data_IF_036905294954
#
_entry.id   IF_036905294954
#
_cell.length_a   1.000
_cell.length_b   1.000
_cell.length_c   1.000
_cell.angle_alpha   90.00
_cell.angle_beta   90.00
_cell.angle_gamma   90.00
#
_symmetry.space_group_name_H-M   'P 1'
#
loop_
_entity.id
_entity.type
_entity.pdbx_description
1 polymer ?
#
# COMPACT_ATOMS: atom_id res chain seq x y z
N UNK A 1 3.18 14.15 3.05
CA UNK A 1 4.31 13.53 4.43
C UNK A 1 5.55 13.61 4.55
N UNK A 2 5.96 14.16 5.67
CA UNK A 2 7.77 14.12 5.83
C UNK A 2 8.16 13.10 6.13
N UNK A 3 9.19 12.32 5.45
CA UNK A 3 9.78 11.37 6.31
C UNK A 3 11.33 10.91 6.20
N UNK A 4 12.38 12.88 6.35
CA UNK A 4 13.14 12.87 6.37
C UNK A 4 13.50 12.51 7.87
N UNK A 5 14.69 12.08 8.35
CA UNK A 5 14.92 12.18 9.67
C UNK A 5 14.09 11.17 10.64
N UNK A 6 13.46 10.51 10.20
CA UNK A 6 12.26 9.73 10.63
C UNK A 6 12.22 8.26 10.73
N UNK A 7 12.13 7.76 12.07
CA UNK A 7 12.27 6.27 12.12
C UNK A 7 11.09 5.51 11.55
N UNK A 8 11.92 4.35 10.87
CA UNK A 8 10.19 3.51 10.34
C UNK A 8 10.63 2.13 10.01
N UNK A 9 9.79 1.39 11.18
CA UNK A 9 9.96 0.20 11.15
C UNK A 9 9.73 -0.62 10.01
N UNK A 10 9.73 -1.62 8.98
CA UNK A 10 9.26 -2.34 7.91
C UNK A 10 9.07 -3.38 8.83
N UNK A 11 8.14 -3.85 9.00
CA UNK A 11 7.52 -5.42 9.27
C UNK A 11 7.27 -6.14 7.95
N UNK A 12 8.32 -6.84 8.03
CA UNK A 12 8.28 -8.08 6.57
C UNK A 12 8.80 -7.52 5.61
N UNK A 13 10.03 -7.83 5.09
CA UNK A 13 10.77 -7.85 4.19
C UNK A 13 10.49 -8.41 2.73
N UNK A 14 9.22 -8.52 2.08
CA UNK A 14 8.94 -8.73 0.76
C UNK A 14 9.02 -8.08 -0.33
N UNK A 15 8.66 -7.86 -1.14
CA UNK A 15 8.81 -6.90 -2.56
C UNK A 15 8.33 -5.69 -2.24
N UNK A 16 6.91 -5.76 -1.71
CA UNK A 16 6.74 -4.41 -0.95
C UNK A 16 7.50 -3.68 0.12
N UNK A 17 7.58 -4.19 0.91
CA UNK A 17 8.61 -3.88 2.44
C UNK A 17 10.14 -3.42 1.98
N UNK A 18 10.69 -4.59 0.92
CA UNK A 18 12.38 -4.07 0.21
C UNK A 18 11.89 -2.54 -0.23
N UNK A 19 11.08 -2.97 -1.08
CA UNK A 19 11.06 -1.38 -2.06
C UNK A 19 10.96 -0.67 -1.40
N UNK A 20 9.65 -0.34 -0.50
CA UNK A 20 9.41 0.63 0.44
C UNK A 20 10.70 1.04 1.28
N UNK A 21 11.11 0.25 1.76
CA UNK A 21 12.45 0.60 2.48
C UNK A 21 13.66 1.38 2.07
N UNK A 22 13.61 0.70 0.50
CA UNK A 22 14.46 1.69 -0.22
C UNK A 22 13.96 3.38 -0.32
N UNK A 23 12.70 3.56 -0.89
CA UNK A 23 12.27 4.63 -1.02
C UNK A 23 12.34 5.85 -0.07
N UNK A 24 11.83 4.84 1.11
CA UNK A 24 12.45 5.47 2.51
C UNK A 24 14.05 6.12 2.93
N UNK A 25 14.63 5.00 2.25
CA UNK A 25 15.73 5.61 2.54
C UNK A 25 16.17 6.39 1.76
N UNK A 26 16.57 6.56 0.34
CA UNK A 26 16.39 7.46 -0.39
C UNK A 26 15.57 9.06 -0.09
N UNK A 27 14.75 9.64 0.80
CA UNK A 27 14.22 10.50 1.22
C UNK A 27 14.46 10.79 2.37
N UNK A 28 16.35 10.26 3.44
CA UNK A 28 16.31 10.43 4.78
C UNK A 28 15.25 9.85 5.97
N UNK A 29 15.00 8.90 5.53
CA UNK A 29 14.45 8.11 6.91
C UNK A 29 15.64 7.02 7.22
N UNK A 30 15.34 7.14 8.62
CA UNK A 30 15.75 6.02 9.27
C UNK A 30 15.07 4.58 9.29
N UNK A 31 15.64 3.67 8.38
CA UNK A 31 14.65 2.31 8.09
C UNK A 31 15.35 1.36 8.82
N UNK A 32 14.66 0.67 9.85
CA UNK A 32 14.62 -0.91 10.33
C UNK A 32 13.26 -1.75 9.77
N UNK A 33 14.18 -2.52 9.06
CA UNK A 33 13.47 -3.86 8.91
C UNK A 33 13.57 -4.97 9.15
N UNK A 34 12.48 -5.43 9.79
CA UNK A 34 12.00 -6.31 10.66
C UNK A 34 11.64 -7.72 9.77
N UNK A 35 12.57 -9.24 9.78
CA UNK A 35 11.80 -9.90 9.33
C UNK A 35 12.58 -11.50 9.72
N UNK A 36 12.08 -12.29 10.10
CA UNK A 36 12.06 -13.64 11.09
C UNK A 36 13.30 -14.56 9.78
N UNK A 37 12.47 -14.41 8.89
CA UNK A 37 13.24 -15.36 7.35
C UNK A 37 14.29 -14.60 6.72
N UNK A 38 14.58 -13.36 6.70
CA UNK A 38 15.77 -12.61 5.98
C UNK A 38 17.11 -12.48 6.66
N UNK A 39 18.14 -12.81 5.98
CA UNK A 39 19.44 -13.10 6.83
C UNK A 39 19.98 -11.52 6.95
N UNK A 40 19.66 -10.72 5.88
CA UNK A 40 19.63 -9.58 5.53
C UNK A 40 18.71 -8.46 6.16
N UNK A 41 18.06 -8.76 6.96
CA UNK A 41 17.13 -8.22 7.51
C UNK A 41 17.77 -7.35 9.13
N UNK A 42 17.28 -5.84 9.28
CA UNK A 42 18.33 -5.40 10.10
C UNK A 42 18.10 -5.93 11.76
N UNK A 43 16.81 -6.61 11.83
CA UNK A 43 16.42 -7.33 13.21
C UNK A 43 15.45 -8.34 12.78
N UNK A 44 15.73 -9.47 13.85
CA UNK A 44 15.18 -10.32 13.63
C UNK A 44 13.75 -10.70 14.65
N UNK A 45 13.23 -9.95 15.35
CA UNK A 45 12.05 -9.98 16.16
C UNK A 45 11.69 -8.61 16.70
N UNK A 46 10.49 -8.58 16.71
CA UNK A 46 10.13 -7.35 16.64
C UNK A 46 10.59 -7.00 18.51
N UNK A 47 10.88 -7.93 19.40
CA UNK A 47 11.26 -7.54 20.33
C UNK A 47 12.34 -7.32 20.79
N UNK A 48 13.35 -6.86 19.54
CA UNK A 48 14.59 -6.31 19.51
C UNK A 48 14.04 -4.46 19.36
N UNK A 49 13.45 -4.56 18.78
CA UNK A 49 12.75 -2.74 18.63
C UNK A 49 12.87 -1.86 19.53
N UNK A 50 13.85 -0.89 19.77
CA UNK A 50 13.61 0.34 20.39
C UNK A 50 12.16 1.26 20.12
N UNK A 51 11.01 0.67 20.77
CA UNK A 51 9.74 1.41 20.03
C UNK A 51 9.57 2.93 20.62
N UNK A 52 10.48 3.28 21.27
CA UNK A 52 10.77 5.11 22.41
C UNK A 52 11.57 5.57 20.77
N UNK A 53 12.28 5.08 19.67
CA UNK A 53 12.60 5.49 18.80
C UNK A 53 11.86 5.97 17.51
N UNK A 54 10.78 4.86 17.65
CA UNK A 54 10.34 4.68 16.42
C UNK A 54 9.23 5.82 15.75
N UNK A 55 8.78 6.25 15.12
CA UNK A 55 7.80 7.33 14.35
C UNK A 55 6.44 6.87 13.49
N UNK A 56 6.86 5.64 12.99
CA UNK A 56 5.99 4.94 11.82
C UNK A 56 6.31 3.38 11.90
N UNK A 57 5.22 2.70 11.50
CA UNK A 57 5.30 1.20 11.14
C UNK A 57 4.72 0.62 10.29
N UNK A 58 5.50 -0.01 9.01
CA UNK A 58 4.44 -0.39 7.96
C UNK A 58 4.55 -1.56 8.20
N UNK A 59 3.17 -2.23 7.99
CA UNK A 59 3.06 -3.73 8.76
C UNK A 59 2.51 -4.05 7.22
N UNK A 60 3.07 -5.26 6.56
CA UNK A 60 3.11 -6.09 5.58
C UNK A 60 1.60 -6.78 5.30
N UNK A 61 1.05 -7.06 4.74
CA UNK A 61 -0.20 -7.77 4.30
C UNK A 61 -0.45 -9.32 5.61
N UNK A 62 0.70 -9.15 5.45
CA UNK A 62 0.54 -11.00 6.31
C UNK A 62 0.31 -10.74 7.67
N UNK A 63 0.68 -9.57 8.56
CA UNK A 63 0.21 -9.55 9.80
C UNK A 63 -0.84 -8.61 9.70
N UNK A 64 -1.57 -9.94 10.76
CA UNK A 64 -3.05 -9.96 11.10
C UNK A 64 -2.72 -8.60 11.96
N UNK A 65 -3.98 -7.33 12.22
CA UNK A 65 -3.69 -6.43 13.01
C UNK A 65 -3.83 -6.84 14.52
N UNK A 66 -4.24 -7.34 14.91
CA UNK A 66 -3.80 -8.00 15.97
C UNK A 66 -2.64 -9.20 16.99
N UNK A 67 -2.08 -8.64 15.51
CA UNK A 67 -0.36 -9.19 15.78
C UNK A 67 0.50 -8.52 17.00
N UNK A 68 1.12 -9.02 18.15
CA UNK A 68 1.27 -8.24 19.52
C UNK A 68 2.55 -7.03 19.39
N UNK A 69 2.95 -6.81 17.87
CA UNK A 69 3.83 -5.60 17.81
C UNK A 69 2.98 -3.96 17.18
N UNK A 70 1.77 -5.09 16.33
CA UNK A 70 0.79 -3.89 15.91
C UNK A 70 0.19 -3.41 17.17
N UNK A 71 -0.57 -4.00 17.78
CA UNK A 71 -0.90 -3.68 19.21
C UNK A 71 -0.09 -2.87 19.83
N UNK A 72 1.02 -2.76 20.36
CA UNK A 72 2.39 -2.36 20.92
C UNK A 72 2.45 -0.69 20.40
N UNK A 73 2.70 -1.06 19.16
CA UNK A 73 3.08 0.30 18.24
C UNK A 73 1.58 1.22 18.15
N UNK A 74 0.25 1.17 18.17
CA UNK A 74 -1.25 1.51 18.77
C UNK A 74 -1.02 2.18 19.97
N UNK A 75 -0.73 1.23 20.76
CA UNK A 75 -0.85 1.44 22.08
C UNK A 75 0.52 2.41 22.61
N UNK A 76 1.10 2.44 21.62
CA UNK A 76 1.87 4.03 21.88
C UNK A 76 1.85 5.41 21.01
N UNK A 77 0.83 5.22 20.58
CA UNK A 77 -0.13 5.95 19.58
C UNK A 77 0.97 6.27 18.01
N UNK A 78 2.03 5.33 17.80
CA UNK A 78 2.41 4.89 16.21
C UNK A 78 1.87 4.56 15.74
N UNK A 79 1.31 5.32 14.25
CA UNK A 79 1.25 5.26 12.87
C UNK A 79 1.83 3.49 12.81
N UNK A 80 0.18 2.47 12.48
CA UNK A 80 0.59 1.35 11.90
C UNK A 80 0.14 1.78 10.17
N UNK A 81 0.72 1.82 9.18
CA UNK A 81 0.19 1.64 8.16
C UNK A 81 0.41 0.77 6.98
N UNK A 82 0.05 0.94 5.59
CA UNK A 82 0.49 -0.25 4.45
C UNK A 82 1.32 0.44 3.76
N UNK A 83 1.61 0.20 2.90
CA UNK A 83 3.01 0.62 1.53
C UNK A 83 1.56 1.50 0.81
N UNK A 84 0.09 1.15 0.95
CA UNK A 84 -0.64 1.36 -0.14
C UNK A 84 -0.69 3.37 0.75
N UNK A 85 -0.58 3.17 1.85
CA UNK A 85 -0.98 4.53 2.45
C UNK A 85 0.40 5.43 2.18
N UNK A 86 1.39 4.38 2.99
CA UNK A 86 3.27 5.30 2.00
C UNK A 86 3.03 6.17 1.03
N UNK A 87 2.69 4.78 0.06
CA UNK A 87 3.26 5.56 -1.01
C UNK A 87 2.44 6.16 -2.05
N UNK A 88 0.94 6.53 -1.17
CA UNK A 88 -0.01 7.74 -1.30
C UNK A 88 0.62 9.03 -0.68
N UNK A 89 0.90 8.59 0.23
CA UNK A 89 1.92 10.06 1.02
C UNK A 89 3.07 10.46 0.66
N UNK A 90 3.73 9.84 0.13
CA UNK A 90 5.15 9.83 -0.88
C UNK A 90 5.22 10.28 -2.13
N UNK A 91 3.72 10.23 -3.02
CA UNK A 91 3.59 10.31 -4.41
C UNK A 91 4.67 11.64 -4.98
N UNK A 92 5.48 11.42 -6.41
CA UNK A 92 5.89 12.38 -6.61
C UNK A 92 5.13 13.37 -7.61
N UNK A 93 5.32 14.51 -8.18
CA UNK A 93 4.69 15.02 -8.93
C UNK A 93 5.17 14.84 -10.76
N UNK A 94 4.33 14.85 -11.45
CA UNK A 94 4.42 14.28 -12.45
C UNK A 94 5.18 15.53 -13.57
N UNK A 95 5.99 15.31 -14.01
CA UNK A 95 6.89 16.32 -14.55
C UNK A 95 6.18 16.56 -15.41
N UNK A 96 5.23 16.26 -16.29
CA UNK A 96 4.42 16.87 -17.51
C UNK A 96 3.55 18.09 -16.54
N UNK A 97 2.42 17.45 -15.57
CA UNK A 97 1.72 17.75 -15.01
C UNK A 97 1.66 19.06 -13.87
N UNK A 98 3.24 18.96 -13.00
CA UNK A 98 3.46 19.70 -12.31
C UNK A 98 2.29 18.96 -10.49
N UNK A 99 1.29 17.88 -11.04
CA UNK A 99 0.84 17.03 -10.14
C UNK A 99 1.20 15.44 -10.06
N UNK A 100 0.89 15.14 -8.90
CA UNK A 100 0.56 13.36 -9.13
C UNK A 100 -0.23 12.92 -9.96
N UNK A 101 0.45 11.71 -10.07
CA UNK A 101 -0.67 10.75 -11.13
C UNK A 101 -1.53 10.59 -10.50
N UNK A 102 -2.85 10.68 -11.04
CA UNK A 102 -4.34 10.35 -10.50
C UNK A 102 -3.90 8.40 -10.09
N UNK A 103 -4.95 7.65 -9.31
CA UNK A 103 -4.94 6.58 -9.13
C UNK A 103 -6.09 6.01 -9.45
N UNK A 104 -6.55 4.67 -10.05
CA UNK A 104 -7.66 4.27 -10.55
C UNK A 104 -7.33 3.20 -9.44
N UNK A 105 -8.10 2.92 -7.93
CA UNK A 105 -8.10 1.76 -7.20
C UNK A 105 -9.12 0.71 -7.69
N UNK A 106 -8.91 -0.44 -7.53
CA UNK A 106 -9.42 -1.70 -7.85
C UNK A 106 -9.36 -2.50 -6.82
N UNK A 107 -10.48 -2.83 -5.82
CA UNK A 107 -10.50 -3.87 -5.14
C UNK A 107 -11.80 -4.96 -5.43
N UNK A 108 -11.44 -5.85 -4.95
CA UNK A 108 -13.23 -7.23 -4.75
C UNK A 108 -12.35 -8.04 -3.85
N UNK A 109 -13.40 -9.12 -4.11
CA UNK A 109 -12.44 -11.02 -3.58
C UNK A 109 -12.53 -11.64 -5.03
N UNK A 110 -12.92 -11.09 -5.59
CA UNK A 110 -12.33 -12.02 -7.15
C UNK A 110 -12.54 -10.99 -8.56
N UNK A 111 -11.60 -11.06 -9.60
CA UNK A 111 -11.42 -10.51 -10.64
C UNK A 111 -10.86 -8.73 -10.75
N UNK A 112 -9.82 -8.46 -9.45
CA UNK A 112 -9.07 -7.55 -9.27
C UNK A 112 -7.88 -7.46 -10.03
N UNK A 113 -7.09 -8.18 -10.45
CA UNK A 113 -5.65 -8.46 -11.46
C UNK A 113 -6.47 -7.95 -12.58
N UNK A 114 -7.46 -9.08 -13.15
CA UNK A 114 -7.75 -8.89 -14.69
C UNK A 114 -8.67 -7.91 -15.01
N UNK A 115 -8.94 -6.98 -14.25
CA UNK A 115 -9.59 -5.64 -14.38
C UNK A 115 -8.86 -4.60 -13.88
N UNK A 116 -7.36 -4.59 -13.04
CA UNK A 116 -6.68 -3.47 -12.96
C UNK A 116 -5.93 -3.79 -14.52
N UNK A 117 -5.38 -4.87 -15.01
CA UNK A 117 -4.93 -5.29 -16.39
C UNK A 117 -5.70 -4.73 -17.47
N UNK A 118 -6.56 -4.60 -17.80
CA UNK A 118 -7.51 -4.67 -18.16
C UNK A 118 -7.59 -3.05 -18.83
N UNK A 119 -7.80 -2.45 -17.09
CA UNK A 119 -7.72 -0.73 -17.35
C UNK A 119 -6.64 -0.36 -17.81
N UNK A 120 -5.48 -0.70 -17.19
CA UNK A 120 -3.75 -0.46 -17.61
C UNK A 120 -3.77 -0.49 -18.96
N UNK A 121 -4.23 -0.97 -20.00
CA UNK A 121 -4.21 -1.72 -20.99
C UNK A 121 -5.06 -0.41 -22.06
N UNK A 122 -6.35 -0.28 -21.69
CA UNK A 122 -7.26 0.51 -22.25
C UNK A 122 -6.85 2.43 -22.42
N UNK A 123 -6.05 2.18 -21.05
CA UNK A 123 -5.31 3.68 -21.25
C UNK A 123 -4.08 3.69 -21.76
N UNK A 124 -3.40 3.14 -21.99
CA UNK A 124 -2.05 2.49 -23.34
C UNK A 124 -2.22 2.52 -24.04
N UNK A 125 -3.30 1.93 -24.22
CA UNK A 125 -3.92 2.09 -26.22
C UNK A 125 -4.28 3.68 -26.34
N UNK A 126 -4.95 4.51 -25.45
CA UNK A 126 -5.13 5.85 -25.55
C UNK A 126 -3.99 6.81 -25.25
N UNK A 127 -2.51 6.06 -25.14
CA UNK A 127 -1.45 7.01 -25.42
C UNK A 127 -0.52 7.60 -23.65
N UNK A 128 -1.41 6.62 -23.02
CA UNK A 128 -0.90 7.22 -21.30
C UNK A 128 0.16 6.18 -21.14
N UNK A 129 1.14 6.53 -20.14
CA UNK A 129 1.77 5.72 -19.35
C UNK A 129 0.90 5.07 -18.01
N UNK A 130 0.43 4.35 -18.60
CA UNK A 130 -0.54 4.12 -16.76
C UNK A 130 -0.37 2.20 -16.69
N UNK A 131 0.99 2.45 -16.00
CA UNK A 131 1.54 0.70 -15.28
C UNK A 131 0.33 0.89 -14.12
N UNK A 132 0.11 -0.94 -14.06
CA UNK A 132 -0.52 -1.62 -13.11
C UNK A 132 0.44 -1.84 -11.63
N UNK A 133 0.39 -1.27 -10.60
CA UNK A 133 0.83 -1.85 -9.38
C UNK A 133 -0.07 -2.43 -8.52
N UNK A 134 0.52 -2.30 -6.83
CA UNK A 134 0.02 -2.90 -5.96
C UNK A 134 0.29 -3.92 -5.11
N UNK A 135 -1.44 -4.69 -5.07
CA UNK A 135 -1.75 -6.21 -4.85
C UNK A 135 -1.19 -6.95 -6.11
N UNK A 136 -0.38 -6.59 -7.04
CA UNK A 136 -0.57 -7.66 -8.27
C UNK A 136 0.95 -8.35 -7.79
N UNK A 137 1.21 -9.59 -8.31
CA UNK A 137 2.02 -10.35 -8.39
C UNK A 137 3.12 -10.18 -9.85
N UNK A 138 4.28 -9.13 -9.86
CA UNK A 138 4.84 -9.26 -10.79
C UNK A 138 5.86 -9.87 -10.60
N UNK A 139 6.39 -10.14 -9.16
CA UNK A 139 8.24 -10.22 -9.16
C UNK A 139 8.63 -9.07 -8.92
N UNK A 140 8.66 -7.88 -9.88
CA UNK A 140 9.61 -7.31 -10.60
C UNK A 140 9.37 -5.94 -9.34
N UNK A 141 10.08 -5.84 -8.59
CA UNK A 141 10.66 -4.78 -7.70
C UNK A 141 10.58 -3.29 -7.71
N UNK A 142 10.50 -3.48 -9.37
CA UNK A 142 10.42 -2.05 -10.16
C UNK A 142 8.87 -1.51 -10.27
N UNK A 143 8.41 -2.53 -10.19
CA UNK A 143 7.07 -2.33 -10.52
C UNK A 143 5.97 -2.02 -8.90
N UNK A 144 6.69 -2.39 -8.07
CA UNK A 144 5.91 -2.18 -6.87
C UNK A 144 5.41 -0.72 -6.62
N UNK A 145 4.56 -0.80 -5.87
CA UNK A 145 3.49 0.57 -6.33
C UNK A 145 4.66 1.77 -5.24
N UNK A 146 5.45 1.47 -4.43
CA UNK A 146 5.79 2.32 -3.71
C UNK A 146 6.75 3.19 -4.76
N UNK A 147 7.26 2.58 -5.79
CA UNK A 147 8.06 2.96 -6.56
C UNK A 147 7.02 3.45 -7.82
N UNK A 148 6.24 3.07 -8.14
CA UNK A 148 5.36 3.71 -9.50
C UNK A 148 5.00 4.72 -8.87
N UNK A 149 4.21 5.14 -7.66
CA UNK A 149 4.05 6.07 -6.47
C UNK A 149 4.91 7.28 -6.66
N UNK A 150 6.49 7.40 -6.78
CA UNK A 150 7.22 8.28 -6.48
C UNK A 150 8.05 8.19 -8.30
N UNK A 151 7.59 7.73 -8.88
CA UNK A 151 8.37 7.57 -10.71
C UNK A 151 7.49 8.79 -11.03
N UNK A 152 7.99 10.47 -11.22
CA UNK A 152 7.56 11.64 -12.10
C UNK A 152 6.83 11.10 -13.55
N UNK A 153 7.28 9.80 -14.46
CA UNK A 153 7.13 10.10 -15.61
C UNK A 153 5.20 9.05 -15.89
N UNK A 154 4.73 8.83 -14.67
CA UNK A 154 3.39 7.82 -14.95
C UNK A 154 2.69 8.93 -15.21
N UNK A 155 1.53 8.98 -15.90
CA UNK A 155 0.23 9.66 -16.27
C UNK A 155 -0.73 9.36 -15.07
N UNK A 156 -1.31 7.58 -14.78
CA UNK A 156 -2.01 7.06 -14.19
C UNK A 156 -1.00 6.36 -13.63
N UNK A 157 -1.69 5.87 -12.38
CA UNK A 157 -1.80 4.33 -12.24
C UNK A 157 -2.95 3.54 -11.82
N UNK A 158 -3.15 2.03 -12.09
CA UNK A 158 -3.98 1.07 -12.31
C UNK A 158 -3.05 0.37 -10.99
N UNK A 159 -4.27 0.16 -9.54
CA UNK A 159 -3.98 0.59 -8.68
C UNK A 159 -4.59 -0.88 -7.93
N UNK A 160 -4.25 -2.07 -8.16
CA UNK A 160 -4.89 -3.45 -7.64
C UNK A 160 -4.95 -3.19 -6.13
N UNK A 161 -5.94 -3.46 -4.90
CA UNK A 161 -5.66 -3.11 -3.54
C UNK A 161 -6.38 -4.16 -3.12
N UNK A 162 -5.55 -4.86 -2.22
CA UNK A 162 -6.76 -5.60 -1.50
C UNK A 162 -7.19 -5.27 0.40
N UNK A 163 -8.05 -6.00 0.79
CA UNK A 163 -8.73 -5.85 1.85
C UNK A 163 -7.33 -5.33 3.04
N UNK A 164 -6.55 -6.43 3.05
CA UNK A 164 -5.25 -6.16 4.18
C UNK A 164 -5.13 -4.76 4.00
N UNK A 165 -4.42 -4.62 2.51
CA UNK A 165 -3.85 -3.03 2.67
C UNK A 165 -4.81 -2.22 2.91
N UNK A 166 -5.69 -2.32 2.65
CA UNK A 166 -6.73 -0.91 2.67
C UNK A 166 -7.12 -1.26 4.54
N UNK A 167 -7.36 -2.26 5.02
CA UNK A 167 -7.24 -1.89 6.42
C UNK A 167 -6.19 -0.61 6.98
N UNK A 168 -5.19 -0.95 6.53
CA UNK A 168 -4.37 0.08 7.14
C UNK A 168 -3.95 1.45 6.17
N UNK A 169 -4.84 1.74 5.16
CA UNK A 169 -4.80 2.86 4.67
C UNK A 169 -5.57 3.83 4.94
N UNK A 170 -5.89 5.01 5.28
CA UNK A 170 -6.54 5.88 5.84
C UNK A 170 -6.63 7.21 5.07
N UNK A 171 -5.33 7.64 4.28
CA UNK A 171 -5.61 9.09 3.57
C UNK A 171 -5.83 9.10 1.99
N UNK A 172 -5.86 7.96 1.43
CA UNK A 172 -6.00 7.65 0.27
C UNK A 172 -7.49 8.44 -0.73
N UNK A 173 -7.55 9.11 -1.70
CA UNK A 173 -8.20 9.79 -2.56
C UNK A 173 -8.27 9.16 -3.63
N UNK A 174 -8.80 8.56 -4.48
CA UNK A 174 -8.73 8.18 -5.55
C UNK A 174 -9.30 8.98 -6.64
N UNK A 175 -8.97 8.73 -8.07
CA UNK A 175 -9.39 9.35 -8.99
C UNK A 175 -10.70 9.00 -9.20
N UNK A 176 -10.57 7.26 -9.47
CA UNK A 176 -11.40 6.23 -9.96
C UNK A 176 -11.44 5.26 -8.82
N UNK A 177 -12.34 4.47 -8.67
CA UNK A 177 -12.63 3.39 -7.72
C UNK A 177 -13.63 2.36 -8.33
N UNK A 178 -12.92 1.64 -7.85
CA UNK A 178 -13.88 0.37 -8.39
C UNK A 178 -14.04 -0.80 -7.20
N UNK A 179 -14.92 -1.38 -7.23
CA UNK A 179 -15.25 -2.79 -6.01
C UNK A 179 -15.57 -3.58 -7.64
N UNK A 180 -14.84 -5.09 -7.71
CA UNK A 180 -15.64 -5.64 -8.71
C UNK A 180 -16.73 -6.43 -8.01
N UNK A 181 -16.62 -7.10 -6.73
CA UNK A 181 -17.36 -8.06 -5.99
C UNK A 181 -16.96 -7.96 -4.45
N UNK A 182 -18.30 -8.43 -3.39
CA UNK A 182 -17.57 -8.86 -2.62
C UNK A 182 -18.38 -10.20 -2.21
N UNK A 183 -17.49 -11.47 -1.55
CA UNK A 183 -18.04 -12.31 -1.43
C UNK A 183 -17.32 -12.79 -0.10
N UNK A 184 -17.48 -14.03 0.74
CA UNK A 184 -16.82 -14.46 1.89
C UNK A 184 -15.60 -14.59 1.26
N UNK A 185 -14.50 -13.71 2.08
CA UNK A 185 -13.39 -14.60 2.12
C UNK A 185 -12.24 -13.80 3.25
N UNK A 186 -11.69 -14.30 3.97
CA UNK A 186 -10.28 -13.37 5.04
C UNK A 186 -11.01 -13.48 6.20
N UNK A 187 -12.21 -13.70 6.59
CA UNK A 187 -13.26 -13.78 7.65
C UNK A 187 -12.40 -13.36 8.99
N UNK A 188 -11.86 -14.39 8.94
CA UNK A 188 -10.91 -14.66 10.92
C UNK A 188 -10.10 -13.57 10.49
N UNK A 189 -9.21 -12.70 9.36
CA UNK A 189 -8.75 -11.55 9.56
C UNK A 189 -9.01 -10.47 9.94
N UNK A 190 -10.35 -10.10 9.19
CA UNK A 190 -10.73 -9.07 9.59
C UNK A 190 -11.90 -9.19 11.02
N UNK A 191 -12.05 -9.98 11.09
CA UNK A 191 -13.06 -10.05 12.65
C UNK A 191 -14.59 -10.10 11.83
N UNK A 192 -15.02 -10.38 10.70
CA UNK A 192 -16.07 -10.61 10.01
C UNK A 192 -16.47 -10.15 8.54
N UNK A 193 -17.60 -10.58 8.65
CA UNK A 193 -17.85 -10.20 6.91
C UNK A 193 -17.88 -8.50 6.98
N UNK A 194 -18.39 -8.09 7.80
CA UNK A 194 -18.94 -6.54 7.98
C UNK A 194 -17.97 -5.87 7.89
N UNK A 195 -16.45 -6.12 8.75
CA UNK A 195 -15.25 -5.44 8.66
C UNK A 195 -14.44 -5.72 7.23
N UNK A 196 -14.50 -6.37 6.66
CA UNK A 196 -13.76 -7.16 5.42
C UNK A 196 -14.51 -6.21 4.29
N UNK A 197 -16.10 -5.77 4.35
CA UNK A 197 -16.93 -5.10 3.24
C UNK A 197 -15.89 -3.88 3.53
N UNK A 198 -16.50 -3.36 4.96
CA UNK A 198 -15.85 -2.05 5.33
C UNK A 198 -14.25 -1.30 4.85
N UNK A 199 -13.51 -2.42 5.38
CA UNK A 199 -11.98 -2.08 4.30
C UNK A 199 -11.31 -2.00 2.74
N UNK A 200 -12.79 -2.97 2.29
CA UNK A 200 -12.90 -2.58 0.70
C UNK A 200 -13.30 -1.39 0.66
N UNK A 201 -14.64 -0.89 1.29
CA UNK A 201 -14.91 0.30 0.73
C UNK A 201 -14.37 1.60 1.38
N UNK A 202 -12.67 2.02 2.14
CA UNK A 202 -12.53 2.56 2.04
C UNK A 202 -11.95 3.32 0.74
N UNK A 203 -11.91 2.24 -0.71
CA UNK A 203 -11.50 3.32 -1.75
C UNK A 203 -12.32 3.90 -2.34
N UNK A 204 -13.88 4.30 -1.95
CA UNK A 204 -14.69 4.95 -1.99
C UNK A 204 -14.55 6.28 -1.19
N UNK A 205 -13.83 6.23 -0.42
CA UNK A 205 -13.62 7.61 1.05
C UNK A 205 -13.23 8.43 -0.22
N UNK A 206 -13.71 9.38 0.03
CA UNK A 206 -13.40 10.43 -0.85
C UNK A 206 -12.94 10.21 -2.83
N UNK A 207 -13.47 9.58 -3.65
CA UNK A 207 -12.87 9.38 -4.81
C UNK A 207 -14.31 9.93 -4.89
N UNK A 208 -13.28 10.52 -6.70
CA UNK A 208 -13.74 11.53 -7.33
C UNK A 208 -15.13 10.89 -8.37
N UNK A 209 -14.86 8.88 -9.03
CA UNK A 209 -15.49 9.23 -9.56
C UNK A 209 -15.80 7.59 -8.86
N UNK A 210 -17.08 6.93 -8.50
CA UNK A 210 -17.05 5.39 -8.23
C UNK A 210 -17.52 4.31 -9.13
N UNK A 211 -17.16 3.68 -9.10
CA UNK A 211 -17.69 2.13 -10.02
C UNK A 211 -17.96 0.96 -8.68
N UNK A 212 -19.13 0.73 -8.71
CA UNK A 212 -19.42 -0.85 -7.79
C UNK A 212 -20.02 -1.88 -8.65
N UNK A 213 -19.91 -2.56 -8.55
CA UNK A 213 -20.25 -3.64 -9.21
C UNK A 213 -20.86 -4.65 -8.43
N UNK A 214 -21.62 -5.91 -8.61
CA UNK A 214 -21.95 -6.79 -7.75
C UNK A 214 -22.02 -8.21 -9.05
#
# INVERSE_FOLDING_TARGET
MQVADKTVVIAGLGVSGTSLAEVLRERGAHVIGVDERKSDADLHSFDEVDWDQVDYVMASPVFNPRTPFILEAQRRGIPVMSEVEFAWCLRADNARTGKPAPWIGITGTNGKTSTTEMTSEMLTACGLDAPTAGNIASGDMSMSLSRCATNPKHDVLCVELSSFQLHFTDSLELDCAAITNIADDHLDWHGGRENYAADKSKVFRAARRVIAYN
#
